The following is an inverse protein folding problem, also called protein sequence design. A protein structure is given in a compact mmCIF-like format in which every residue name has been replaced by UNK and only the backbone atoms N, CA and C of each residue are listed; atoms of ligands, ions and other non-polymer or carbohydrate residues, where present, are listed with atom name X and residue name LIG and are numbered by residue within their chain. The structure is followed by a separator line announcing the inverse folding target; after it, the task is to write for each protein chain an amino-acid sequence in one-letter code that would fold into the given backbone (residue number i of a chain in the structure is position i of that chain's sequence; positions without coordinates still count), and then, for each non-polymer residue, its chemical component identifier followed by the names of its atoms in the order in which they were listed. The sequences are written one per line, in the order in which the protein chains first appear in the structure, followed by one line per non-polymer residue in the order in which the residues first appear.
data_IF_389793100603
#
_entry.id   IF_389793100603
#
_cell.length_a   1.000
_cell.length_b   1.000
_cell.length_c   1.000
_cell.angle_alpha   90.00
_cell.angle_beta   90.00
_cell.angle_gamma   90.00
#
_symmetry.space_group_name_H-M   'P 1'
#
loop_
_entity.id
_entity.type
_entity.pdbx_description
1 polymer ?
#
# COMPACT_ATOMS: atom_id res chain seq x y z
N UNK A 1 21.12 11.97 9.67
CA UNK A 1 20.38 11.91 8.95
C UNK A 1 20.55 10.57 8.00
N UNK A 2 19.69 9.41 7.33
CA UNK A 2 20.39 8.35 6.93
C UNK A 2 21.10 7.08 8.05
N UNK A 3 20.88 7.61 9.33
CA UNK A 3 20.79 6.38 9.89
C UNK A 3 20.04 5.69 10.87
N UNK A 4 20.17 4.53 11.29
CA UNK A 4 18.89 4.02 11.75
C UNK A 4 19.22 4.02 13.17
N UNK A 5 18.63 4.69 14.44
CA UNK A 5 18.76 4.38 15.79
C UNK A 5 17.61 3.73 16.39
N UNK A 6 17.74 2.87 17.54
CA UNK A 6 17.08 2.50 18.28
C UNK A 6 17.05 2.57 19.71
N UNK A 7 15.79 2.68 20.01
CA UNK A 7 15.20 2.93 21.50
C UNK A 7 14.65 1.98 22.15
N UNK A 8 14.50 1.69 23.06
CA UNK A 8 13.81 0.32 23.95
C UNK A 8 13.23 1.09 25.44
N UNK A 9 11.86 0.95 25.18
CA UNK A 9 11.37 1.45 26.64
C UNK A 9 10.39 0.21 27.23
N UNK A 10 9.78 -0.04 28.43
CA UNK A 10 9.07 -0.63 29.13
C UNK A 10 8.06 0.31 29.46
N UNK A 11 6.61 -0.12 28.82
CA UNK A 11 5.48 1.03 29.48
C UNK A 11 4.85 0.45 30.62
N UNK A 12 4.30 1.50 31.61
CA UNK A 12 4.20 1.33 32.73
C UNK A 12 2.78 0.93 33.08
N UNK A 13 1.70 1.69 32.34
CA UNK A 13 0.87 2.20 32.18
C UNK A 13 -0.07 1.86 31.02
N UNK A 14 -0.94 1.31 30.82
CA UNK A 14 -2.03 1.29 29.30
C UNK A 14 -2.39 2.54 28.88
N UNK A 15 -2.65 3.45 27.83
CA UNK A 15 -2.96 4.03 27.46
C UNK A 15 -2.90 4.53 26.26
N UNK A 16 -2.90 6.24 25.51
CA UNK A 16 -2.85 6.96 24.78
C UNK A 16 -1.89 7.78 24.91
N UNK A 17 -0.83 7.83 24.38
CA UNK A 17 0.23 8.60 24.54
C UNK A 17 0.78 9.43 23.20
N UNK A 18 1.24 10.84 23.49
CA UNK A 18 1.66 11.36 22.31
C UNK A 18 3.49 10.96 21.81
N UNK A 19 3.81 11.17 21.08
CA UNK A 19 4.88 11.07 20.79
C UNK A 19 5.58 12.22 20.42
N UNK A 20 5.88 13.31 20.43
CA UNK A 20 6.35 14.60 20.19
C UNK A 20 8.09 14.72 19.88
N UNK A 21 8.11 15.32 18.40
CA UNK A 21 9.51 15.74 18.02
C UNK A 21 9.90 16.67 19.16
N UNK A 22 11.13 16.16 19.73
CA UNK A 22 11.92 17.78 21.03
C UNK A 22 12.42 18.62 20.62
N UNK A 23 13.60 18.65 19.67
CA UNK A 23 13.78 18.98 18.74
C UNK A 23 13.64 19.47 17.94
N UNK A 24 13.92 20.88 17.63
CA UNK A 24 13.72 21.82 15.52
C UNK A 24 14.88 20.80 14.73
N UNK A 25 13.58 19.80 13.86
CA UNK A 25 13.99 19.14 12.82
C UNK A 25 14.12 19.69 11.26
N UNK A 26 13.25 20.84 10.87
CA UNK A 26 12.12 21.61 9.76
C UNK A 26 11.22 21.75 9.81
N UNK A 27 11.31 22.40 8.62
CA UNK A 27 10.01 22.87 8.29
C UNK A 27 8.79 22.38 9.17
N UNK A 28 8.32 20.82 8.71
CA UNK A 28 7.61 20.38 9.58
C UNK A 28 7.79 20.03 10.89
N UNK A 29 8.35 20.55 11.80
CA UNK A 29 8.86 20.17 13.02
C UNK A 29 7.46 19.99 13.70
N UNK A 30 6.52 20.83 14.22
CA UNK A 30 5.06 21.03 14.75
C UNK A 30 4.23 19.64 14.09
N UNK A 31 4.45 19.09 13.34
CA UNK A 31 3.37 18.47 12.54
C UNK A 31 3.79 16.63 12.26
N UNK A 32 5.58 16.87 13.29
CA UNK A 32 5.86 15.53 13.85
C UNK A 32 5.05 15.17 14.74
N UNK A 33 3.86 14.40 14.97
CA UNK A 33 3.35 14.21 16.13
C UNK A 33 3.11 12.69 15.84
N UNK A 34 3.35 11.63 16.82
CA UNK A 34 3.06 10.60 16.52
C UNK A 34 1.91 9.89 18.16
N UNK A 35 1.68 8.75 17.74
CA UNK A 35 0.39 8.05 18.51
C UNK A 35 0.92 7.11 19.49
N UNK A 36 1.56 6.34 20.74
CA UNK A 36 1.87 5.67 21.12
C UNK A 36 0.79 4.43 21.91
N UNK A 37 0.48 3.66 21.31
CA UNK A 37 -1.05 3.05 21.89
C UNK A 37 -0.33 2.15 23.13
N UNK A 38 -0.41 1.92 24.40
CA UNK A 38 0.12 0.62 25.38
C UNK A 38 -1.35 0.14 25.79
N UNK A 39 -1.31 -0.91 25.10
CA UNK A 39 -2.38 -1.86 25.18
C UNK A 39 -1.57 -3.25 26.62
N UNK A 40 -3.03 -3.55 27.12
CA UNK A 40 -3.01 -4.85 27.61
C UNK A 40 -1.57 -6.24 27.03
N UNK A 41 -1.39 -6.66 27.30
CA UNK A 41 -0.27 -8.09 26.93
C UNK A 41 -1.12 -9.18 25.91
N UNK A 42 -2.37 -9.34 26.33
CA UNK A 42 -3.55 -10.17 25.44
C UNK A 42 -3.86 -9.46 24.45
N UNK A 43 -4.19 -7.82 24.49
CA UNK A 43 -5.06 -7.26 23.42
C UNK A 43 -3.77 -7.25 22.84
N UNK A 44 -2.59 -6.76 23.36
CA UNK A 44 -1.28 -6.14 21.93
C UNK A 44 -0.90 -8.07 21.20
N UNK A 45 -0.78 -8.89 21.66
CA UNK A 45 -0.80 -10.34 20.98
C UNK A 45 -2.11 -10.31 20.14
N UNK A 46 -3.00 -10.20 20.65
CA UNK A 46 -4.10 -10.21 19.58
C UNK A 46 -3.82 -9.42 18.28
N UNK A 47 -3.50 -8.24 18.50
CA UNK A 47 -2.94 -6.75 17.39
C UNK A 47 -2.04 -7.73 16.79
N UNK A 48 -1.33 -8.03 17.16
CA UNK A 48 0.60 -8.21 16.64
C UNK A 48 -0.07 -9.35 15.54
N UNK A 49 -1.32 -10.40 15.98
CA UNK A 49 -1.23 -11.61 15.57
C UNK A 49 -1.43 -11.04 14.15
N UNK A 50 -3.04 -10.21 14.41
CA UNK A 50 -3.45 -9.58 13.57
C UNK A 50 -3.07 -9.11 12.44
N UNK A 51 -1.93 -7.98 12.57
CA UNK A 51 -1.04 -7.14 12.22
C UNK A 51 0.09 -8.14 11.31
N UNK A 52 0.24 -9.41 11.70
CA UNK A 52 1.30 -9.87 10.99
C UNK A 52 0.89 -10.57 10.11
N UNK A 53 -0.62 -11.14 10.24
CA UNK A 53 -1.21 -11.90 9.43
C UNK A 53 -2.83 -11.70 9.03
N UNK A 54 -2.44 -10.48 8.02
CA UNK A 54 -4.14 -9.68 8.22
C UNK A 54 -5.13 -10.68 7.42
N UNK A 55 -4.64 -11.61 6.49
CA UNK A 55 -5.72 -12.72 5.98
C UNK A 55 -6.72 -13.34 6.86
N UNK A 56 -6.41 -13.39 8.56
CA UNK A 56 -6.99 -14.10 9.59
C UNK A 56 -8.35 -13.80 9.48
N UNK A 57 -8.44 -12.33 9.51
CA UNK A 57 -9.88 -11.70 9.80
C UNK A 57 -10.78 -10.78 8.90
N UNK A 58 -9.71 -10.59 7.86
CA UNK A 58 -10.20 -10.04 6.06
C UNK A 58 -10.23 -10.82 5.24
N UNK A 59 -11.23 -10.43 4.45
CA UNK A 59 -11.17 -11.15 3.04
C UNK A 59 -9.55 -10.55 2.28
N UNK A 60 -9.63 -11.10 1.29
CA UNK A 60 -8.57 -11.08 0.17
C UNK A 60 -8.73 -9.55 -0.14
N UNK A 61 -10.05 -9.02 -0.42
CA UNK A 61 -10.42 -8.16 -1.17
C UNK A 61 -10.03 -6.40 -0.23
N UNK A 62 -10.30 -6.68 1.24
CA UNK A 62 -10.20 -5.86 2.27
C UNK A 62 -8.80 -5.79 1.97
N UNK A 63 -8.48 -6.75 2.30
CA UNK A 63 -6.25 -7.12 2.46
C UNK A 63 -5.87 -6.20 1.23
N UNK A 64 -6.37 -6.37 -0.05
CA UNK A 64 -5.64 -5.98 -1.06
C UNK A 64 -6.13 -4.15 -1.36
N UNK A 65 -7.38 -4.10 -0.51
CA UNK A 65 -7.21 -2.13 -0.36
C UNK A 65 -6.75 -1.82 0.80
N UNK A 66 -6.63 -2.22 1.46
CA UNK A 66 -5.37 -1.91 2.73
C UNK A 66 -3.65 -1.63 1.65
N UNK A 67 -3.27 -2.59 1.01
CA UNK A 67 -1.99 -2.39 0.49
C UNK A 67 -2.46 -1.19 -0.63
N UNK A 68 -3.45 -1.13 -1.06
CA UNK A 68 -3.47 -0.53 -2.73
C UNK A 68 -3.60 1.10 -1.66
N UNK A 69 -3.59 1.46 -0.47
CA UNK A 69 -3.96 2.50 0.04
C UNK A 69 -2.72 2.72 0.72
N UNK A 70 -1.87 1.70 1.53
CA UNK A 70 -0.57 2.33 1.91
C UNK A 70 0.67 2.08 0.90
N UNK A 71 0.02 1.93 -0.45
CA UNK A 71 1.26 1.19 -1.40
C UNK A 71 1.24 1.80 -2.49
N UNK A 72 -0.02 2.15 -3.08
CA UNK A 72 -0.44 2.41 -4.45
C UNK A 72 -1.10 3.80 -4.49
N UNK A 73 -1.65 4.27 -3.52
CA UNK A 73 -2.38 5.90 -3.66
C UNK A 73 -1.47 6.78 -4.01
N UNK A 74 -0.01 6.81 -3.28
CA UNK A 74 0.49 7.83 -3.76
C UNK A 74 0.68 8.31 -4.99
N UNK A 75 0.38 7.67 -5.77
CA UNK A 75 1.05 7.62 -7.39
C UNK A 75 -0.56 6.94 -8.44
N UNK A 76 -1.21 6.31 -7.74
CA UNK A 76 -2.28 6.19 -8.67
C UNK A 76 -4.00 6.37 -7.64
N UNK A 77 -5.33 6.56 -8.78
CA UNK A 77 -6.07 7.20 -7.88
C UNK A 77 -7.16 6.00 -8.15
N UNK A 78 -8.09 5.80 -7.56
CA UNK A 78 -9.22 4.78 -7.42
C UNK A 78 -10.55 5.73 -7.98
N UNK A 79 -10.30 7.01 -7.89
CA UNK A 79 -12.21 7.40 -8.25
C UNK A 79 -12.04 7.86 -9.80
N UNK A 80 -10.76 7.55 -10.52
CA UNK A 80 -10.67 8.20 -11.97
C UNK A 80 -9.97 9.62 -12.62
N UNK A 81 -9.51 10.00 -11.06
CA UNK A 81 -8.70 11.13 -11.20
C UNK A 81 -7.32 10.95 -11.91
N UNK A 82 -6.65 11.98 -12.82
CA UNK A 82 -5.45 12.16 -12.99
C UNK A 82 -4.24 11.70 -11.87
N UNK A 83 -3.02 11.39 -12.12
CA UNK A 83 -2.25 11.28 -11.14
C UNK A 83 -0.84 10.81 -11.74
N UNK A 84 0.19 10.71 -11.07
CA UNK A 84 1.52 9.79 -11.59
C UNK A 84 1.54 8.54 -12.64
N UNK A 85 0.34 7.82 -11.82
CA UNK A 85 0.03 6.68 -12.30
C UNK A 85 -1.03 6.33 -13.08
N UNK A 86 -1.74 5.47 -14.00
CA UNK A 86 -3.17 5.24 -14.11
C UNK A 86 -4.24 5.30 -12.91
N UNK A 87 -5.32 5.70 -13.59
CA UNK A 87 -6.13 5.43 -12.61
C UNK A 87 -7.09 3.96 -12.32
N UNK A 88 -7.19 2.83 -10.91
CA UNK A 88 -7.92 1.71 -10.59
C UNK A 88 -9.09 1.59 -10.97
N UNK A 89 -10.04 3.00 -10.91
CA UNK A 89 -11.55 3.24 -11.25
C UNK A 89 -11.81 1.52 -12.46
N UNK A 90 -11.99 1.02 -12.56
CA UNK A 90 -12.84 -0.03 -13.36
C UNK A 90 -11.87 -0.39 -14.03
N UNK A 91 -10.28 -0.79 -13.38
CA UNK A 91 -9.38 -1.28 -14.30
C UNK A 91 -9.01 -2.44 -14.29
N UNK A 92 -10.44 -3.50 -13.73
CA UNK A 92 -10.32 -5.19 -14.04
C UNK A 92 -10.94 -5.19 -15.35
N UNK A 93 -10.73 -6.07 -16.50
CA UNK A 93 -11.48 -6.52 -17.39
C UNK A 93 -11.24 -5.05 -18.51
N UNK A 94 -10.90 -3.59 -18.27
CA UNK A 94 -10.70 -2.66 -18.72
C UNK A 94 -9.82 -3.50 -20.16
N UNK A 95 -9.63 -3.25 -21.10
CA UNK A 95 -8.94 -2.61 -22.20
C UNK A 95 -7.98 -1.28 -22.02
N UNK A 96 -6.16 -1.70 -21.83
CA UNK A 96 -5.24 -0.98 -21.34
C UNK A 96 -4.51 -0.41 -23.21
N UNK A 97 -4.53 1.03 -23.28
CA UNK A 97 -3.15 0.78 -24.70
C UNK A 97 -2.59 0.96 -24.38
N UNK A 98 -1.18 0.28 -24.69
CA UNK A 98 -0.03 0.52 -23.78
C UNK A 98 0.57 1.56 -24.89
N UNK A 99 2.23 1.92 -24.70
CA UNK A 99 2.74 3.21 -24.96
C UNK A 99 3.51 2.51 -26.88
N UNK A 100 3.42 1.15 -27.11
CA UNK A 100 4.00 0.35 -28.08
C UNK A 100 2.84 0.55 -29.17
N UNK A 101 1.69 1.07 -28.83
CA UNK A 101 0.28 0.76 -29.86
C UNK A 101 -0.66 -0.39 -29.68
N UNK A 102 0.14 -1.45 -28.66
CA UNK A 102 -0.74 -3.00 -28.66
C UNK A 102 -1.93 -2.04 -27.52
N UNK A 103 -3.00 -3.29 -27.72
CA UNK A 103 -3.88 -3.31 -26.57
C UNK A 103 -4.00 -4.42 -25.66
N UNK A 104 -4.29 -4.18 -24.20
CA UNK A 104 -4.31 -5.49 -23.67
C UNK A 104 -5.77 -5.09 -23.24
N UNK A 105 -5.88 -6.54 -22.37
CA UNK A 105 -6.88 -6.61 -21.19
C UNK A 105 -6.06 -6.65 -20.08
N UNK A 106 -6.70 -5.71 -19.03
CA UNK A 106 -6.43 -5.53 -17.33
C UNK A 106 -7.09 -7.42 -17.00
N UNK A 107 -6.33 -8.12 -17.22
CA UNK A 107 -6.70 -9.47 -15.85
C UNK A 107 -5.65 -9.50 -15.02
N UNK A 108 -6.06 -10.27 -14.63
CA UNK A 108 -5.27 -11.18 -13.30
C UNK A 108 -3.29 -11.03 -13.89
N UNK A 109 -3.27 -11.64 -14.72
CA UNK A 109 -2.19 -11.85 -14.99
C UNK A 109 -1.12 -10.18 -15.50
N UNK A 110 -1.91 -9.62 -16.23
CA UNK A 110 -1.37 -7.98 -16.56
C UNK A 110 -1.13 -6.89 -15.06
N UNK A 111 -2.69 -7.25 -14.33
CA UNK A 111 -2.15 -6.78 -12.82
C UNK A 111 -0.70 -7.40 -11.98
N UNK A 112 -0.71 -8.82 -12.54
CA UNK A 112 0.67 -9.29 -11.66
C UNK A 112 1.79 -8.88 -11.98
N UNK A 113 1.89 -9.44 -13.68
CA UNK A 113 3.04 -8.46 -14.41
C UNK A 113 3.60 -7.00 -13.95
N UNK A 114 2.64 -6.10 -14.31
CA UNK A 114 2.73 -4.95 -13.42
C UNK A 114 3.24 -4.91 -12.37
N UNK A 115 2.88 -5.20 -11.44
CA UNK A 115 3.64 -5.09 -9.84
C UNK A 115 4.79 -5.96 -10.26
N UNK A 116 5.21 -7.25 -10.65
CA UNK A 116 6.77 -7.24 -10.76
C UNK A 116 7.54 -7.11 -11.97
N UNK A 117 6.71 -6.60 -12.91
CA UNK A 117 7.56 -6.26 -13.69
C UNK A 117 7.09 -4.90 -14.66
N UNK A 118 6.61 -3.96 -13.60
CA UNK A 118 6.26 -2.56 -14.59
C UNK A 118 6.63 -1.98 -15.66
N UNK A 119 8.27 -2.05 -16.01
CA UNK A 119 8.42 -1.52 -17.24
C UNK A 119 8.01 -2.46 -18.80
N UNK A 120 7.57 -3.18 -18.27
CA UNK A 120 7.15 -4.21 -19.77
C UNK A 120 5.81 -3.77 -20.19
N UNK A 121 4.93 -3.27 -20.06
CA UNK A 121 3.58 -2.97 -20.11
C UNK A 121 3.57 -1.41 -19.56
N UNK A 122 4.00 -0.07 -20.29
CA UNK A 122 3.47 0.71 -20.08
C UNK A 122 2.50 1.34 -20.46
N UNK A 123 1.51 2.06 -19.92
CA UNK A 123 0.38 2.35 -20.02
C UNK A 123 0.23 3.39 -21.16
N UNK A 124 0.15 3.82 -22.01
CA UNK A 124 -0.15 5.26 -23.37
C UNK A 124 -0.03 6.10 -22.42
N UNK A 125 0.80 7.52 -22.59
CA UNK A 125 0.86 8.67 -22.04
C UNK A 125 1.29 8.48 -20.49
N UNK A 126 1.62 7.74 -20.14
CA UNK A 126 2.12 7.37 -18.61
C UNK A 126 3.85 7.13 -18.40
N UNK A 127 4.92 7.78 -17.64
CA UNK A 127 6.16 7.51 -17.88
C UNK A 127 6.53 6.26 -16.73
N UNK A 128 7.69 5.30 -17.25
CA UNK A 128 8.03 4.39 -16.74
C UNK A 128 8.37 4.82 -15.29
N UNK A 129 7.63 5.10 -14.51
CA UNK A 129 8.38 5.90 -12.90
C UNK A 129 7.90 4.73 -11.81
N UNK A 130 7.12 3.72 -12.22
CA UNK A 130 6.35 2.61 -11.09
C UNK A 130 7.62 1.45 -10.27
N UNK A 131 7.86 1.70 -9.44
CA UNK A 131 8.80 1.05 -8.94
C UNK A 131 7.94 -0.97 -9.24
N UNK A 132 8.95 -1.80 -8.73
CA UNK A 132 9.01 -3.07 -9.23
C UNK A 132 8.70 -3.60 -7.18
N UNK A 133 7.64 -4.44 -7.48
CA UNK A 133 7.41 -4.99 -6.04
C UNK A 133 7.73 -6.90 -6.15
N UNK A 134 8.66 -7.13 -6.73
CA UNK A 134 9.11 -8.21 -6.85
C UNK A 134 10.13 -8.70 -5.59
N UNK A 135 9.58 -9.41 -4.56
CA UNK A 135 10.19 -9.44 -3.45
C UNK A 135 10.18 -9.13 -2.33
N UNK A 136 8.90 -7.83 -2.17
CA UNK A 136 8.54 -6.98 -1.23
C UNK A 136 6.97 -7.95 -1.42
N UNK A 137 6.50 -8.09 -1.89
CA UNK A 137 4.35 -8.36 -2.34
C UNK A 137 4.52 -10.01 -1.93
N UNK A 138 4.02 -10.84 -0.93
CA UNK A 138 3.77 -12.45 -1.42
C UNK A 138 2.76 -12.34 -2.23
N UNK A 139 2.79 -13.54 -2.95
CA UNK A 139 2.03 -13.98 -3.75
C UNK A 139 0.76 -13.76 -3.57
N UNK A 140 0.20 -13.96 -2.07
CA UNK A 140 -1.45 -13.94 -0.97
C UNK A 140 -1.82 -12.91 -1.76
N UNK A 141 -0.58 -11.39 -1.24
CA UNK A 141 -1.17 -10.08 -1.00
C UNK A 141 -1.16 -9.63 -2.62
N UNK A 142 -0.29 -10.20 -3.65
CA UNK A 142 -1.13 -9.71 -4.97
C UNK A 142 -2.12 -10.53 -5.39
N UNK A 143 -2.54 -11.43 -4.99
CA UNK A 143 -3.93 -11.88 -5.39
C UNK A 143 -5.21 -11.25 -4.10
N UNK A 144 -4.78 -10.28 -3.21
CA UNK A 144 -5.68 -9.63 -2.27
C UNK A 144 -5.74 -8.83 -3.51
N UNK A 145 -4.30 -8.06 -4.00
CA UNK A 145 -5.04 -6.59 -4.54
C UNK A 145 -5.54 -6.88 -5.77
N UNK A 146 -5.61 -7.74 -6.61
CA UNK A 146 -6.66 -8.52 -7.77
C UNK A 146 -7.87 -8.34 -7.17
N UNK A 147 -8.12 -9.02 -6.28
CA UNK A 147 -9.32 -9.46 -5.71
C UNK A 147 -10.44 -7.95 -5.31
N UNK A 148 -9.23 -7.19 -4.78
CA UNK A 148 -9.60 -5.72 -4.86
C UNK A 148 -10.43 -4.79 -6.04
N UNK A 149 -9.43 -5.28 -6.73
CA UNK A 149 -9.65 -4.83 -8.49
C UNK A 149 -10.85 -5.29 -8.90
N UNK A 150 -11.24 -6.44 -9.40
CA UNK A 150 -13.00 -7.02 -9.59
C UNK A 150 -13.96 -6.54 -8.13
N UNK A 151 -13.70 -5.89 -7.46
CA UNK A 151 -14.93 -5.28 -6.55
C UNK A 151 -14.39 -3.53 -7.22
N UNK A 152 -13.61 -3.18 -7.61
CA UNK A 152 -13.67 -1.98 -8.36
C UNK A 152 -14.02 -1.86 -9.31
N UNK A 153 -14.20 -3.19 -10.20
CA UNK A 153 -14.98 -2.84 -11.17
C UNK A 153 -16.73 -3.35 -11.03
N UNK A 154 -16.72 -3.96 -10.06
CA UNK A 154 -18.20 -4.12 -10.41
C UNK A 154 -19.20 -2.60 -9.76
#
# INVERSE_FOLDING_TARGET
PGRYTHLWFRPTRIGEYLALCSEYCGTTHSDMIARVYVQDPAEYAKWLADVSDPFREHSFADVGRMLVARRCSSCHSIDGRANVGPTFKSLFGREVKLADGTTVTADENYIRESLIYPGRQIVAGYSPVMPTFRGQLKDREITAIIEYFKELAE
#
